data_IF_239498650154
#
_entry.id   IF_239498650154
#
_cell.length_a   1.000
_cell.length_b   1.000
_cell.length_c   1.000
_cell.angle_alpha   90.00
_cell.angle_beta   90.00
_cell.angle_gamma   90.00
#
_symmetry.space_group_name_H-M   'P 1'
#
loop_
_entity.id
_entity.type
_entity.pdbx_description
1 polymer ?
#
# COMPACT_ATOMS: atom_id res chain seq x y z
N UNK A 1 0.87 -3.12 -10.10
CA UNK A 1 0.25 -2.45 -8.96
C UNK A 1 -1.17 -2.83 -9.03
N UNK A 2 -1.38 -2.82 -7.37
CA UNK A 2 -2.75 -3.27 -7.07
C UNK A 2 -3.83 -1.75 -6.61
N UNK A 3 -2.68 -0.95 -5.87
CA UNK A 3 -3.24 0.13 -5.05
C UNK A 3 -2.39 0.97 -5.30
N UNK A 4 -3.11 2.45 -5.46
CA UNK A 4 -1.70 3.52 -5.49
C UNK A 4 -2.58 4.50 -4.69
N UNK A 5 -2.26 5.11 -3.68
CA UNK A 5 -2.63 6.25 -3.03
C UNK A 5 -1.41 7.14 -2.80
N UNK A 6 -1.52 9.01 -2.36
CA UNK A 6 -0.79 9.79 -1.48
C UNK A 6 -1.77 10.27 -0.72
N UNK A 7 -3.12 9.84 -0.34
CA UNK A 7 -4.05 10.22 0.45
C UNK A 7 -3.46 9.31 1.45
N UNK A 8 -2.67 10.42 3.02
CA UNK A 8 -2.64 9.78 4.40
C UNK A 8 -3.64 8.75 4.94
N UNK A 9 -3.37 8.10 5.13
CA UNK A 9 -4.37 7.14 6.09
C UNK A 9 -5.31 6.33 4.99
N UNK A 10 -5.58 6.34 3.66
CA UNK A 10 -6.19 5.35 2.47
C UNK A 10 -5.47 4.26 2.45
N UNK A 11 -5.76 3.19 2.83
CA UNK A 11 -5.53 2.11 2.80
C UNK A 11 -6.12 0.87 1.11
N UNK A 12 -5.33 0.32 0.96
CA UNK A 12 -6.21 -0.42 0.25
C UNK A 12 -7.14 -1.64 0.70
N UNK A 13 -8.29 -1.59 0.37
CA UNK A 13 -9.60 -2.60 1.19
C UNK A 13 -9.38 -4.09 0.36
N UNK A 14 -8.31 -4.34 -0.26
CA UNK A 14 -8.70 -5.76 -0.70
C UNK A 14 -9.08 -6.08 -2.06
N UNK A 15 -9.64 -5.10 -2.80
CA UNK A 15 -10.16 -5.00 -4.11
C UNK A 15 -8.81 -4.72 -5.41
N UNK A 16 -9.00 -5.59 -6.66
CA UNK A 16 -8.93 -4.78 -7.75
C UNK A 16 -9.39 -5.03 -8.62
N UNK A 17 -9.60 -3.53 -9.94
CA UNK A 17 -11.18 -3.57 -10.31
C UNK A 17 -12.49 -4.18 -9.58
N UNK A 18 -12.65 -3.97 -8.33
CA UNK A 18 -13.98 -4.09 -8.05
C UNK A 18 -13.79 -5.65 -7.79
N UNK A 19 -12.75 -6.93 -7.84
CA UNK A 19 -12.91 -7.78 -7.37
C UNK A 19 -11.95 -8.03 -6.20
N UNK A 20 -12.48 -9.24 -5.18
CA UNK A 20 -11.74 -9.25 -3.98
C UNK A 20 -10.44 -10.39 -4.61
N UNK A 21 -9.48 -9.13 -4.41
CA UNK A 21 -8.00 -10.23 -4.14
C UNK A 21 -8.23 -11.75 -3.35
N UNK A 22 -7.40 -12.65 -3.97
CA UNK A 22 -7.17 -13.81 -3.30
C UNK A 22 -6.38 -13.65 -1.79
N UNK A 23 -7.05 -14.10 -0.58
CA UNK A 23 -5.50 -14.24 0.68
C UNK A 23 -4.17 -14.59 0.06
N UNK A 24 -3.57 -14.14 0.93
CA UNK A 24 -1.98 -13.96 0.68
C UNK A 24 -1.48 -12.87 1.08
N UNK A 25 0.64 -12.92 0.66
CA UNK A 25 0.78 -11.49 0.97
C UNK A 25 0.80 -10.87 0.09
N UNK A 26 0.88 -9.73 -0.15
CA UNK A 26 0.88 -8.79 -0.74
C UNK A 26 1.85 -7.58 -0.26
N UNK A 27 2.67 -7.55 -1.26
CA UNK A 27 3.85 -6.25 -0.85
C UNK A 27 3.79 -4.72 -1.33
N UNK A 28 4.08 -3.45 -0.45
CA UNK A 28 3.84 -2.59 -0.63
C UNK A 28 5.15 -1.60 -0.29
N UNK A 29 5.18 -0.45 -1.20
CA UNK A 29 6.14 0.30 -1.25
C UNK A 29 5.54 1.49 -1.06
N UNK A 30 6.50 2.43 -0.23
CA UNK A 30 6.19 4.14 0.04
C UNK A 30 6.97 4.94 -0.12
N UNK A 31 6.80 5.73 -1.00
CA UNK A 31 8.16 6.60 -0.63
C UNK A 31 7.58 8.65 -0.46
N UNK A 32 8.40 8.78 0.07
CA UNK A 32 7.81 10.06 0.87
C UNK A 32 8.99 10.95 0.96
N UNK A 33 8.62 12.73 1.46
CA UNK A 33 9.01 13.46 1.80
C UNK A 33 8.78 14.17 2.74
N UNK A 34 9.89 14.08 4.12
CA UNK A 34 9.38 14.42 5.58
C UNK A 34 9.04 16.28 5.33
N UNK A 35 8.89 16.34 5.96
CA UNK A 35 9.14 18.49 6.84
C UNK A 35 10.88 18.80 6.70
N UNK A 36 11.43 18.17 6.63
CA UNK A 36 13.02 18.32 6.57
C UNK A 36 13.40 18.24 5.07
N UNK A 37 12.65 17.66 4.34
CA UNK A 37 13.07 17.39 2.70
C UNK A 37 13.86 15.99 2.66
N UNK A 38 13.52 15.27 3.63
CA UNK A 38 14.37 13.71 3.61
C UNK A 38 13.47 12.94 3.26
N UNK A 39 14.26 12.18 2.04
CA UNK A 39 13.26 11.42 1.48
C UNK A 39 12.87 10.06 2.24
N UNK A 40 12.26 9.37 2.46
CA UNK A 40 11.89 8.53 3.66
C UNK A 40 11.39 7.27 2.18
N UNK A 41 11.91 6.08 2.09
CA UNK A 41 11.24 4.70 1.66
C UNK A 41 10.86 4.00 2.40
N UNK A 42 10.07 3.11 2.38
CA UNK A 42 9.25 1.89 3.24
C UNK A 42 8.81 1.13 2.18
N UNK A 43 9.18 0.12 2.50
CA UNK A 43 8.66 -1.54 2.30
C UNK A 43 8.18 -2.27 3.30
N UNK A 44 7.53 -3.09 2.94
CA UNK A 44 6.76 -4.22 4.10
C UNK A 44 5.89 -5.38 2.99
N UNK A 45 5.45 -5.88 3.51
CA UNK A 45 4.41 -7.08 3.63
C UNK A 45 2.89 -6.94 4.08
N UNK A 46 1.99 -7.19 3.34
CA UNK A 46 0.60 -6.73 4.02
C UNK A 46 0.11 -8.60 3.73
N UNK A 47 -0.44 -9.15 4.62
CA UNK A 47 -1.12 -10.22 4.58
C UNK A 47 -2.71 -9.93 4.66
N UNK A 48 -3.18 -10.06 3.56
CA UNK A 48 -4.86 -10.31 2.98
C UNK A 48 -5.35 -11.25 3.77
N UNK A 49 -5.98 -11.51 4.28
CA UNK A 49 -7.01 -12.37 5.24
C UNK A 49 -8.43 -12.41 4.55
N UNK A 50 -9.17 -13.67 5.03
CA UNK A 50 -10.62 -13.59 4.31
C UNK A 50 -11.30 -13.26 5.78
#
# INVERSE_FOLDING_TARGET
>A
MVFETSQWLKGWDGRYKGQMQPPGAYIWFLNGMDKNGKIIQKKGTVILIK
#
